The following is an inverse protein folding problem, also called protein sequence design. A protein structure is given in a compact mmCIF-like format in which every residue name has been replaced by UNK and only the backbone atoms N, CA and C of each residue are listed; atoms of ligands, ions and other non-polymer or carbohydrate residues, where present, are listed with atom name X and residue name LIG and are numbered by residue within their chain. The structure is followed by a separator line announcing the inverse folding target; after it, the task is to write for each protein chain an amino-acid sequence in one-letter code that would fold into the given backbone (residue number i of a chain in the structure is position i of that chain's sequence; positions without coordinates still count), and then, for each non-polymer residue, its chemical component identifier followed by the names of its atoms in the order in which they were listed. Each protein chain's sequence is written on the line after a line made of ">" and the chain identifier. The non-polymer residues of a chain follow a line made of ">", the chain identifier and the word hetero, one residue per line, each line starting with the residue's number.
data_IF_813237902541
#
_entry.id   IF_813237902541
#
_cell.length_a   1.000
_cell.length_b   1.000
_cell.length_c   1.000
_cell.angle_alpha   90.00
_cell.angle_beta   90.00
_cell.angle_gamma   90.00
#
_symmetry.space_group_name_H-M   'P 1'
#
loop_
_entity.id
_entity.type
_entity.pdbx_description
1 polymer ?
#
# COMPACT_ATOMS: atom_id res chain seq x y z
N UNK A 1 -2.01 -13.94 10.64
CA UNK A 1 -2.88 -13.12 9.57
C UNK A 1 -2.66 -11.37 10.41
N UNK A 2 -2.27 -10.74 9.08
CA UNK A 2 -1.83 -9.62 9.30
C UNK A 2 -3.34 -8.72 10.05
N UNK A 3 -2.98 -7.45 10.01
CA UNK A 3 -3.63 -6.00 10.62
C UNK A 3 -3.47 -4.94 9.15
N UNK A 4 -4.45 -3.96 9.52
CA UNK A 4 -4.53 -2.66 9.02
C UNK A 4 -5.18 -1.62 10.21
N UNK A 5 -4.54 -0.75 9.80
CA UNK A 5 -4.30 0.08 11.01
C UNK A 5 -5.14 2.07 10.50
N UNK A 6 -5.80 1.90 10.88
CA UNK A 6 -6.27 4.22 10.98
C UNK A 6 -5.59 5.03 12.25
N UNK A 7 -4.81 5.67 12.47
CA UNK A 7 -4.96 6.93 12.81
C UNK A 7 -4.73 7.92 12.65
N UNK A 8 -5.55 8.48 13.73
CA UNK A 8 -6.31 10.01 13.47
C UNK A 8 -5.92 11.26 14.24
N UNK A 9 -4.44 12.02 13.73
CA UNK A 9 -3.88 12.61 14.88
C UNK A 9 -4.51 13.70 15.49
N UNK A 10 -5.61 14.08 14.89
CA UNK A 10 -6.53 15.61 15.84
C UNK A 10 -7.50 14.64 16.82
N UNK A 11 -7.70 13.64 17.01
CA UNK A 11 -8.14 12.82 17.78
C UNK A 11 -7.73 11.82 18.64
N UNK A 12 -6.62 11.76 17.99
CA UNK A 12 -5.56 10.29 18.91
C UNK A 12 -6.65 9.12 18.86
N UNK A 13 -7.36 9.02 17.58
CA UNK A 13 -8.40 8.11 17.29
C UNK A 13 -7.35 7.06 16.81
N UNK A 14 -7.25 5.96 17.40
CA UNK A 14 -6.37 4.73 16.61
C UNK A 14 -7.16 3.46 16.41
N UNK A 15 -7.50 3.26 15.35
CA UNK A 15 -8.31 1.38 15.29
C UNK A 15 -7.51 0.96 14.27
N UNK A 16 -7.40 -0.60 14.44
CA UNK A 16 -7.11 -1.50 14.00
C UNK A 16 -8.22 -2.75 13.62
N UNK A 17 -7.75 -3.81 12.12
CA UNK A 17 -8.61 -4.37 12.03
C UNK A 17 -8.29 -6.05 11.39
N UNK A 18 -8.01 -7.19 11.94
CA UNK A 18 -7.50 -8.08 11.47
C UNK A 18 -7.39 -8.10 9.59
N UNK A 19 -6.95 -8.83 9.01
CA UNK A 19 -6.86 -9.01 7.47
C UNK A 19 -7.40 -10.45 7.55
N UNK A 20 -7.08 -11.15 6.69
CA UNK A 20 -7.95 -12.49 6.76
C UNK A 20 -6.92 -13.81 6.36
N UNK A 21 -6.43 -13.50 5.06
CA UNK A 21 -5.31 -14.76 4.84
C UNK A 21 -3.87 -14.28 4.54
N UNK A 22 -2.77 -14.33 5.79
CA UNK A 22 -1.51 -14.18 6.01
C UNK A 22 -0.43 -13.19 5.81
N UNK A 23 -0.31 -12.43 5.42
CA UNK A 23 0.65 -11.46 5.42
C UNK A 23 0.42 -10.30 5.02
N UNK A 24 -0.07 -9.20 5.38
CA UNK A 24 -0.89 -7.86 5.09
C UNK A 24 0.82 -6.72 4.67
N UNK A 25 0.63 -6.16 3.98
CA UNK A 25 1.81 -5.14 3.44
C UNK A 25 1.55 -3.98 3.12
N UNK A 26 0.76 -3.39 2.07
CA UNK A 26 0.15 -1.90 1.91
C UNK A 26 -1.32 -2.24 2.12
N UNK A 27 -1.93 -0.69 2.42
CA UNK A 27 -3.36 -0.08 2.28
C UNK A 27 -3.24 0.96 1.36
N UNK A 28 -4.27 1.27 0.60
CA UNK A 28 -4.33 2.37 -0.24
C UNK A 28 -5.78 2.84 -0.33
N UNK A 29 -5.86 4.13 -0.50
CA UNK A 29 -7.16 4.46 -0.52
C UNK A 29 -7.69 4.43 -1.91
N UNK A 30 -9.24 4.22 -2.36
CA UNK A 30 -9.73 3.81 -3.76
C UNK A 30 -10.44 5.41 -4.11
N UNK A 31 -9.82 6.31 -4.85
CA UNK A 31 -10.06 7.61 -5.29
C UNK A 31 -11.73 7.95 -5.08
N UNK A 32 -12.16 8.65 -4.64
CA UNK A 32 -13.36 9.58 -4.52
C UNK A 32 -14.22 8.27 -3.85
N UNK A 33 -13.60 7.57 -2.92
CA UNK A 33 -14.36 6.61 -2.08
C UNK A 33 -13.64 6.81 -0.59
N UNK A 34 -14.34 7.58 0.40
CA UNK A 34 -13.32 7.58 1.64
C UNK A 34 -13.35 6.26 2.29
N UNK A 35 -14.25 5.16 1.78
CA UNK A 35 -14.57 4.08 2.86
C UNK A 35 -14.13 2.76 2.40
N UNK A 36 -13.32 3.11 1.08
CA UNK A 36 -12.72 1.75 0.48
C UNK A 36 -11.16 2.11 -0.19
N UNK A 37 -10.43 0.81 0.27
CA UNK A 37 -9.15 0.46 0.03
C UNK A 37 -8.79 -0.23 -0.63
N UNK A 38 -7.93 -0.31 -1.06
CA UNK A 38 -7.10 -1.52 -2.12
C UNK A 38 -5.92 -2.45 -0.74
N UNK A 39 -5.99 -3.40 -0.38
CA UNK A 39 -5.26 -4.15 0.17
C UNK A 39 -4.17 -5.21 -0.23
N UNK A 40 -3.05 -4.87 -0.37
CA UNK A 40 -1.76 -6.28 -0.21
C UNK A 40 -1.77 -7.64 0.60
N UNK A 41 -2.68 -8.59 0.29
CA UNK A 41 -2.14 -9.59 1.21
C UNK A 41 -2.31 -11.02 0.63
N UNK A 42 -0.59 -11.43 1.10
CA UNK A 42 0.21 -12.27 0.51
C UNK A 42 0.30 -11.95 -1.33
N UNK A 43 -0.37 -12.54 -1.97
CA UNK A 43 -0.11 -11.70 -3.54
C UNK A 43 -1.55 -11.21 -4.22
N UNK A 44 -2.40 -11.13 -3.31
CA UNK A 44 -3.61 -10.56 -3.24
C UNK A 44 -3.80 -9.03 -3.60
N UNK A 45 -4.09 -8.28 -4.73
CA UNK A 45 -4.75 -7.23 -4.43
C UNK A 45 -6.08 -7.27 -4.28
N UNK A 46 -6.61 -6.65 -2.92
CA UNK A 46 -8.15 -6.98 -2.53
C UNK A 46 -8.86 -5.53 -1.99
N UNK A 47 -10.09 -5.25 -3.03
CA UNK A 47 -10.63 -4.03 -2.95
C UNK A 47 -11.17 -4.47 -1.19
N UNK A 48 -11.54 -3.55 -0.35
CA UNK A 48 -12.20 -3.53 0.83
C UNK A 48 -13.64 -2.40 0.83
N UNK A 49 -14.18 -2.54 1.55
CA UNK A 49 -15.01 -1.55 2.32
C UNK A 49 -14.78 -1.63 3.46
N UNK A 50 -14.63 -0.43 4.21
CA UNK A 50 -13.91 -0.63 5.63
C UNK A 50 -14.98 0.11 6.31
N UNK A 51 -15.91 -0.27 6.92
CA UNK A 51 -16.89 0.98 7.88
C UNK A 51 -15.81 1.22 9.16
N UNK A 52 -14.88 2.40 8.91
CA UNK A 52 -14.13 3.09 10.14
C UNK A 52 -14.87 3.04 11.41
N UNK A 53 -16.28 3.82 11.05
CA UNK A 53 -16.88 4.36 12.57
C UNK A 53 -17.15 2.89 12.95
N UNK A 54 -17.74 1.85 12.55
CA UNK A 54 -18.11 0.47 13.33
C UNK A 54 -16.81 -0.12 13.53
N UNK A 55 -15.72 0.35 13.01
CA UNK A 55 -14.34 -0.66 13.08
C UNK A 55 -14.70 -2.45 12.26
N UNK A 56 -15.47 -1.97 11.14
CA UNK A 56 -16.08 -3.66 10.48
C UNK A 56 -15.78 -3.34 8.91
N UNK A 57 -15.12 -4.76 8.37
CA UNK A 57 -15.14 -5.21 7.11
C UNK A 57 -16.75 -5.70 6.54
N UNK A 58 -16.65 -4.30 5.35
CA UNK A 58 -18.33 -4.54 4.96
C UNK A 58 -18.47 -5.93 3.43
N UNK A 59 -17.29 -5.67 3.10
CA UNK A 59 -17.21 -6.73 2.09
C UNK A 59 -15.53 -6.16 1.67
N UNK A 60 -15.48 -7.92 0.86
CA UNK A 60 -14.04 -7.70 0.56
C UNK A 60 -14.07 -8.27 -1.27
N UNK A 61 -13.44 -7.88 -2.12
CA UNK A 61 -12.86 -8.24 -3.46
C UNK A 61 -11.66 -8.70 -4.16
N UNK A 62 -10.99 -9.66 -3.99
CA UNK A 62 -9.67 -9.79 -4.77
C UNK A 62 -10.02 -9.03 -6.49
N UNK A 63 -9.39 -8.07 -6.49
CA UNK A 63 -9.35 -7.12 -7.99
C UNK A 63 -8.34 -8.05 -8.44
N UNK A 64 -7.15 -8.30 -8.41
CA UNK A 64 -5.72 -9.08 -8.88
C UNK A 64 -5.07 -10.09 -7.98
N UNK A 65 -4.55 -11.16 -8.58
CA UNK A 65 -3.31 -11.80 -7.82
C UNK A 65 -2.38 -11.56 -8.92
N UNK A 66 -1.14 -11.55 -8.28
CA UNK A 66 0.18 -11.33 -8.96
C UNK A 66 0.46 -13.11 -9.49
N UNK A 67 0.88 -12.96 -10.40
CA UNK A 67 1.40 -14.13 -11.29
C UNK A 67 2.19 -14.67 -10.35
N UNK A 68 2.89 -15.59 -9.50
CA UNK A 68 3.85 -15.29 -8.78
C UNK A 68 3.97 -17.02 -7.91
N UNK A 69 5.23 -17.74 -6.98
CA UNK A 69 4.94 -18.73 -6.36
C UNK A 69 4.13 -18.55 -5.06
N UNK A 70 3.52 -19.64 -4.84
CA UNK A 70 2.89 -19.49 -3.42
C UNK A 70 3.61 -19.20 -2.23
N UNK A 71 4.83 -19.28 -2.12
CA UNK A 71 5.53 -18.48 -1.26
C UNK A 71 6.37 -17.70 -1.51
N UNK A 72 5.84 -16.64 -2.32
CA UNK A 72 5.73 -15.15 -2.31
C UNK A 72 5.18 -14.57 -1.72
N UNK A 73 5.20 -13.06 -1.46
CA UNK A 73 3.80 -12.41 -1.11
C UNK A 73 4.41 -11.28 -1.80
N UNK A 74 3.82 -10.21 -1.84
CA UNK A 74 3.90 -8.57 -1.88
C UNK A 74 4.32 -7.99 -0.26
N UNK A 75 5.27 -6.81 -1.10
CA UNK A 75 5.64 -6.10 -0.56
C UNK A 75 5.58 -4.83 0.35
N UNK A 76 5.98 -3.50 -0.74
CA UNK A 76 5.52 -2.38 -0.51
C UNK A 76 4.70 -2.34 -1.79
N UNK A 77 3.76 -1.15 -1.74
CA UNK A 77 3.29 -0.38 -2.82
C UNK A 77 2.73 0.53 -2.89
N UNK A 78 2.44 1.27 -3.57
CA UNK A 78 1.96 2.74 -4.11
C UNK A 78 1.53 2.67 -5.03
N UNK A 79 0.73 3.66 -5.38
CA UNK A 79 0.06 3.97 -6.52
C UNK A 79 0.94 5.46 -7.19
N UNK A 80 0.54 5.23 -8.97
CA UNK A 80 1.58 6.24 -9.61
C UNK A 80 0.32 7.60 -9.38
N UNK A 81 0.61 8.83 -10.29
CA UNK A 81 -0.84 9.99 -10.23
C UNK A 81 -2.05 9.59 -11.20
N UNK A 82 -1.81 8.46 -11.95
CA UNK A 82 -2.83 7.75 -12.63
C UNK A 82 -4.07 6.78 -11.69
N UNK A 83 -3.17 6.33 -10.68
CA UNK A 83 -3.70 5.64 -9.79
C UNK A 83 -3.35 4.01 -9.98
N UNK A 84 -2.65 3.82 -11.50
CA UNK A 84 -1.95 2.18 -11.42
C UNK A 84 -1.26 2.17 -10.21
N UNK A 85 -1.56 1.08 -9.44
CA UNK A 85 -0.93 0.63 -8.65
C UNK A 85 0.48 -0.11 -8.69
N UNK A 86 1.69 0.48 -8.44
CA UNK A 86 3.05 -0.13 -8.42
C UNK A 86 3.39 -1.54 -7.10
N UNK A 87 3.69 -2.35 -7.56
CA UNK A 87 4.13 -2.85 -5.72
C UNK A 87 5.21 -3.98 -6.73
N UNK A 88 5.88 -4.55 -5.60
CA UNK A 88 6.60 -6.35 -6.34
C UNK A 88 6.57 -6.95 -4.87
N UNK A 89 6.97 -8.16 -4.99
CA UNK A 89 7.26 -9.51 -4.79
C UNK A 89 8.28 -10.03 -3.63
N UNK A 90 8.70 -11.01 -2.58
CA UNK A 90 9.24 -11.47 -2.05
C UNK A 90 9.19 -12.83 -1.90
N UNK A 91 9.63 -13.73 -1.13
CA UNK A 91 9.66 -15.13 -0.42
C UNK A 91 9.20 -14.55 0.84
N UNK A 92 8.07 -15.00 1.68
CA UNK A 92 7.27 -14.67 2.27
C UNK A 92 7.89 -16.06 3.04
N UNK A 93 9.31 -15.40 4.19
CA UNK A 93 9.76 -15.96 5.11
C UNK A 93 9.05 -16.43 6.32
N UNK A 94 8.51 -15.94 6.76
CA UNK A 94 7.59 -16.36 8.52
C UNK A 94 9.28 -16.21 9.30
N UNK A 95 10.00 -15.34 9.38
CA UNK A 95 10.71 -15.31 9.84
C UNK A 95 12.33 -16.12 9.70
N UNK A 96 12.13 -16.91 8.48
CA UNK A 96 13.04 -17.44 8.10
C UNK A 96 14.47 -16.30 7.02
N UNK A 97 15.21 -17.10 6.45
CA UNK A 97 15.98 -16.15 5.20
C UNK A 97 15.24 -16.41 4.41
N UNK A 98 15.36 -14.75 3.90
CA UNK A 98 14.71 -14.10 2.45
C UNK A 98 15.88 -14.73 1.51
N UNK A 99 14.89 -15.58 0.77
CA UNK A 99 15.97 -15.78 -0.83
C UNK A 99 16.13 -14.97 -1.71
N UNK A 100 17.53 -15.05 -2.25
CA UNK A 100 17.72 -13.19 -3.30
C UNK A 100 16.86 -14.00 -4.29
N UNK A 101 16.45 -12.79 -5.33
CA UNK A 101 16.43 -13.30 -6.31
C UNK A 101 14.73 -13.79 -6.66
N UNK A 102 14.09 -14.11 -5.77
CA UNK A 102 12.92 -15.04 -6.15
C UNK A 102 11.38 -14.07 -6.78
N UNK A 103 11.51 -13.28 -6.23
CA UNK A 103 10.58 -11.80 -6.32
C UNK A 103 10.64 -10.99 -7.87
N UNK A 104 9.81 -10.16 -7.85
CA UNK A 104 9.24 -9.85 -9.49
C UNK A 104 8.86 -8.01 -8.80
N UNK A 105 8.95 -7.10 -9.64
CA UNK A 105 7.91 -6.24 -9.73
C UNK A 105 6.68 -5.87 -10.96
N UNK A 106 6.16 -5.51 -10.57
CA UNK A 106 4.68 -5.76 -10.91
C UNK A 106 3.97 -3.79 -11.11
N UNK A 107 2.89 -3.58 -12.07
CA UNK A 107 2.19 -2.86 -12.01
C UNK A 107 0.57 -3.26 -11.90
N UNK A 108 -0.05 -3.06 -11.36
CA UNK A 108 -2.03 -3.59 -11.49
C UNK A 108 -2.59 -1.55 -11.92
N UNK A 109 -3.58 -2.23 -13.00
CA UNK A 109 -4.60 -1.01 -13.15
C UNK A 109 -6.14 -1.52 -13.92
N UNK A 110 -6.93 -1.54 -13.54
CA UNK A 110 -8.33 -2.25 -13.68
C UNK A 110 -8.31 -2.22 -15.73
N UNK A 111 -7.69 -0.89 -16.34
CA UNK A 111 -7.79 -1.29 -17.37
C UNK A 111 -6.48 -1.72 -18.00
N UNK A 112 -5.29 -2.21 -17.52
CA UNK A 112 -4.25 -2.88 -18.74
C UNK A 112 -3.80 -3.71 -17.37
N UNK A 113 -4.83 -4.60 -16.27
CA UNK A 113 -4.76 -5.96 -15.67
C UNK A 113 -3.38 -5.80 -14.91
N UNK A 114 -2.49 -6.80 -14.64
CA UNK A 114 -1.38 -7.20 -14.16
C UNK A 114 -0.40 -7.27 -14.88
N UNK A 115 0.70 -6.59 -14.61
CA UNK A 115 1.45 -6.17 -16.10
C UNK A 115 2.91 -6.55 -15.00
N UNK A 116 4.21 -7.47 -15.29
CA UNK A 116 5.41 -7.50 -15.11
C UNK A 116 6.26 -6.32 -15.54
N UNK A 117 7.33 -5.70 -15.26
CA UNK A 117 8.32 -5.00 -14.84
C UNK A 117 9.91 -5.36 -14.84
N UNK A 118 9.86 -6.29 -13.49
CA UNK A 118 11.32 -6.87 -13.07
C UNK A 118 11.00 -7.94 -12.77
N UNK A 119 12.02 -8.65 -13.26
CA UNK A 119 12.33 -9.85 -12.33
C UNK A 119 13.41 -10.00 -11.77
N UNK A 120 13.99 -11.46 -10.77
CA UNK A 120 14.98 -11.27 -9.97
C UNK A 120 15.20 -9.77 -8.71
N UNK A 121 14.13 -9.52 -8.22
CA UNK A 121 14.31 -9.34 -7.14
C UNK A 121 13.87 -9.91 -5.61
N UNK A 122 14.91 -9.01 -5.16
CA UNK A 122 15.21 -10.01 -3.23
C UNK A 122 14.06 -9.20 -2.58
N UNK A 123 13.64 -8.27 -2.15
CA UNK A 123 13.15 -7.42 -1.36
C UNK A 123 12.46 -6.35 -2.25
N UNK A 124 11.45 -6.38 -2.47
CA UNK A 124 10.43 -5.48 -3.28
C UNK A 124 10.45 -4.16 -2.57
N UNK A 125 10.80 -3.07 -2.45
CA UNK A 125 10.35 -1.68 -1.17
C UNK A 125 10.25 -0.46 -1.92
N UNK A 126 10.64 0.46 -1.72
CA UNK A 126 10.43 1.55 -1.72
C UNK A 126 10.12 2.30 -3.30
N UNK A 127 9.06 2.56 -3.51
CA UNK A 127 8.80 2.99 -5.06
C UNK A 127 7.98 4.36 -4.85
N UNK A 128 8.65 5.27 -5.83
CA UNK A 128 8.00 6.66 -5.76
C UNK A 128 8.10 6.93 -7.79
N UNK A 129 6.83 7.72 -7.97
CA UNK A 129 7.26 8.98 -9.17
C UNK A 129 7.66 10.23 -8.67
N UNK A 130 7.96 10.70 -9.63
CA UNK A 130 8.20 12.14 -10.09
C UNK A 130 7.07 13.08 -10.49
N UNK A 131 6.62 14.25 -10.20
CA UNK A 131 5.37 14.69 -9.93
C UNK A 131 4.82 14.95 -11.08
N UNK A 132 5.77 14.93 -12.38
CA UNK A 132 4.92 15.10 -13.85
C UNK A 132 5.38 13.50 -14.38
N UNK A 133 5.40 12.32 -13.72
CA UNK A 133 5.60 10.87 -14.28
C UNK A 133 6.71 10.82 -14.81
N UNK A 134 7.71 11.61 -15.22
CA UNK A 134 8.84 11.25 -15.93
C UNK A 134 9.48 9.96 -15.78
N UNK A 135 9.92 10.15 -14.68
CA UNK A 135 10.60 8.93 -13.67
C UNK A 135 10.02 8.47 -12.32
N UNK A 136 10.56 7.03 -12.51
CA UNK A 136 10.18 6.05 -11.03
C UNK A 136 11.09 6.06 -10.33
N UNK A 137 11.34 5.56 -9.33
CA UNK A 137 12.23 5.30 -8.94
C UNK A 137 11.97 3.92 -7.92
N UNK A 138 12.94 3.10 -7.74
CA UNK A 138 12.75 1.70 -7.03
C UNK A 138 13.23 1.42 -6.08
N UNK A 139 13.08 0.86 -4.87
CA UNK A 139 14.42 -0.38 -4.07
C UNK A 139 14.33 -1.86 -4.35
N UNK A 140 15.61 -2.25 -4.62
CA UNK A 140 15.32 -3.77 -3.98
C UNK A 140 16.76 -3.86 -2.76
N UNK A 141 16.16 -3.30 -1.84
CA UNK A 141 16.95 -3.36 -0.44
C UNK A 141 18.24 -4.10 -0.31
N UNK A 142 17.99 -5.34 -0.75
CA UNK A 142 19.51 -6.06 -0.76
C UNK A 142 20.14 -5.49 -2.33
N UNK A 143 20.32 -4.67 -2.87
CA UNK A 143 21.04 -4.18 -3.57
C UNK A 143 21.48 -2.91 -3.07
N UNK A 144 20.87 -2.46 -2.14
CA UNK A 144 21.66 -1.08 -1.11
C UNK A 144 21.74 -0.07 -2.22
N UNK A 145 20.83 -0.05 -3.39
CA UNK A 145 20.54 0.86 -4.20
C UNK A 145 19.09 1.75 -4.25
N UNK A 146 19.28 3.10 -4.46
CA UNK A 146 18.02 3.39 -5.39
C UNK A 146 18.25 3.27 -6.38
N UNK A 147 17.19 2.70 -7.72
CA UNK A 147 17.14 2.45 -8.60
C UNK A 147 16.26 3.93 -9.11
N UNK A 148 16.95 4.29 -11.08
CA UNK A 148 16.00 5.20 -11.83
C UNK A 148 15.67 4.63 -12.85
N UNK A 149 14.65 5.02 -13.32
CA UNK A 149 13.78 4.44 -14.57
C UNK A 149 13.24 5.74 -15.09
N UNK A 150 13.37 5.69 -16.90
CA UNK A 150 12.09 6.60 -17.15
C UNK A 150 11.32 6.51 -17.37
N UNK A 151 9.92 6.59 -16.96
CA UNK A 151 8.65 6.47 -16.94
C UNK A 151 7.89 7.42 -18.06
N UNK A 152 7.06 6.28 -18.44
CA UNK A 152 5.92 6.55 -19.26
C UNK A 152 4.37 6.29 -18.73
N UNK A 153 3.66 7.88 -18.12
CA UNK A 153 2.81 7.34 -17.39
C UNK A 153 1.26 6.95 -18.45
N UNK A 154 1.42 7.14 -19.49
CA UNK A 154 0.29 6.77 -20.28
C UNK A 154 -0.09 5.20 -20.71
N UNK A 155 1.12 4.73 -20.33
CA UNK A 155 1.16 3.08 -20.85
C UNK A 155 1.64 2.14 -19.58
N UNK A 156 2.10 2.65 -18.40
CA UNK A 156 2.93 2.30 -17.52
C UNK A 156 4.41 1.50 -17.70
N UNK A 157 4.54 2.22 -18.38
CA UNK A 157 5.87 1.26 -18.74
C UNK A 157 7.40 2.01 -18.02
N UNK A 158 8.23 1.12 -18.05
CA UNK A 158 9.58 2.06 -17.10
C UNK A 158 10.85 1.37 -18.35
N UNK A 159 11.65 2.13 -18.52
CA UNK A 159 12.93 2.08 -19.19
C UNK A 159 14.16 2.45 -18.63
N UNK A 160 15.53 1.95 -19.77
CA UNK A 160 16.52 2.81 -18.87
C UNK A 160 17.15 2.97 -17.28
N UNK A 161 16.89 1.67 -17.09
CA UNK A 161 17.39 1.59 -15.58
C UNK A 161 18.86 2.13 -15.16
N UNK A 162 19.06 3.11 -13.99
CA UNK A 162 19.94 3.70 -13.77
C UNK A 162 20.24 3.49 -12.31
N UNK A 163 21.57 3.59 -12.15
CA UNK A 163 21.61 3.70 -10.38
C UNK A 163 21.41 5.12 -9.73
N UNK A 164 20.01 5.87 -9.16
CA UNK A 164 20.66 6.96 -8.88
C UNK A 164 21.21 7.23 -6.72
N UNK A 165 21.22 6.40 -6.42
CA UNK A 165 21.81 6.63 -5.31
C UNK A 165 22.20 4.93 -4.44
N UNK A 166 23.61 4.83 -4.23
CA UNK A 166 24.46 3.77 -3.47
C UNK A 166 24.52 4.18 -2.31
N UNK A 167 23.96 3.57 -0.95
CA UNK A 167 24.00 3.52 0.47
C UNK A 167 25.20 3.21 0.88
N UNK A 168 26.22 1.95 0.19
CA UNK A 168 27.16 1.63 0.10
C UNK A 168 28.56 2.74 0.49
N UNK A 169 28.06 3.36 -0.91
CA UNK A 169 29.10 3.88 -1.27
C UNK A 169 29.18 5.08 -0.59
N UNK A 170 27.99 5.95 0.25
CA UNK A 170 28.38 6.99 1.07
C UNK A 170 28.19 6.93 2.69
N UNK A 171 28.86 5.42 2.87
CA UNK A 171 29.15 5.19 3.77
C UNK A 171 27.97 4.84 4.79
N UNK A 172 26.84 4.49 4.53
CA UNK A 172 25.40 4.84 5.55
C UNK A 172 25.10 3.65 5.55
N UNK A 173 25.07 3.14 7.29
CA UNK A 173 24.49 1.97 8.12
C UNK A 173 22.77 1.68 7.28
N UNK A 174 22.83 0.46 7.12
CA UNK A 174 21.54 -0.03 6.85
C UNK A 174 21.32 -0.59 5.44
N UNK A 175 20.05 -0.91 4.94
CA UNK A 175 19.62 -1.04 3.88
C UNK A 175 18.49 -0.19 3.24
N UNK A 176 18.22 0.19 2.37
CA UNK A 176 17.33 1.18 2.00
C UNK A 176 16.11 0.41 1.47
N UNK A 177 15.00 1.17 2.14
CA UNK A 177 13.47 0.12 2.53
C UNK A 177 12.43 1.02 2.04
N UNK A 178 11.33 1.51 2.71
CA UNK A 178 10.38 2.63 1.90
C UNK A 178 10.83 3.88 1.45
N UNK A 179 10.52 4.84 0.99
CA UNK A 179 10.76 6.00 0.60
C UNK A 179 9.45 6.96 0.35
N UNK A 180 9.34 8.20 0.26
CA UNK A 180 9.02 8.88 -0.39
C UNK A 180 9.38 10.24 -0.83
N UNK A 181 8.17 11.29 -1.47
CA UNK A 181 9.16 12.16 -2.24
C UNK A 181 8.39 13.88 -1.41
N UNK A 182 9.73 14.36 -1.44
CA UNK A 182 8.93 15.98 -1.12
C UNK A 182 8.78 17.30 -2.41
N UNK A 183 7.86 18.12 -2.31
CA UNK A 183 7.41 19.52 -2.82
C UNK A 183 8.91 19.64 -3.70
N UNK A 184 10.16 19.70 -3.29
CA UNK A 184 11.03 20.52 -4.27
C UNK A 184 11.41 19.15 -5.17
N UNK A 185 10.99 17.86 -5.07
CA UNK A 185 11.69 17.01 -5.80
C UNK A 185 12.52 16.35 -4.91
N UNK A 186 12.56 16.29 -3.99
CA UNK A 186 14.19 15.39 -3.56
C UNK A 186 12.91 14.10 -2.38
N UNK A 187 13.57 12.46 -2.72
CA UNK A 187 13.61 11.85 -2.06
C UNK A 187 14.02 11.55 -0.76
N UNK A 188 13.15 10.80 0.25
CA UNK A 188 13.14 10.64 2.02
C UNK A 188 13.25 9.06 2.01
N UNK A 189 14.14 8.84 1.62
CA UNK A 189 14.31 6.80 1.91
C UNK A 189 14.76 6.28 3.33
N UNK A 190 13.74 5.72 4.02
CA UNK A 190 14.20 4.76 5.19
C UNK A 190 15.53 4.06 4.77
N UNK A 191 16.22 3.90 5.99
CA UNK A 191 17.27 2.71 6.30
C UNK A 191 16.90 2.27 7.18
N UNK A 192 16.75 0.93 6.61
CA UNK A 192 16.38 -0.57 7.82
C UNK A 192 17.77 -0.80 8.53
N UNK A 193 17.86 -1.27 9.88
CA UNK A 193 19.04 -1.42 10.40
C UNK A 193 19.88 0.62 10.41
N UNK A 194 19.46 0.70 10.11
CA UNK A 194 20.74 2.00 9.90
C UNK A 194 19.96 3.31 11.11
N UNK A 195 18.99 3.17 11.61
CA UNK A 195 18.11 4.32 12.35
C UNK A 195 18.23 5.48 11.87
N UNK A 196 17.62 5.75 10.62
CA UNK A 196 17.64 7.01 10.24
C UNK A 196 16.90 6.80 8.78
N UNK A 197 16.28 8.10 8.57
CA UNK A 197 16.15 8.95 7.39
C UNK A 197 17.01 9.00 6.29
N UNK A 198 17.38 8.98 4.87
CA UNK A 198 18.03 10.11 4.27
C UNK A 198 17.34 10.91 3.22
N UNK A 199 17.65 12.09 2.63
CA UNK A 199 16.83 12.91 1.99
C UNK A 199 17.84 13.08 0.78
N UNK A 200 17.82 12.82 -0.43
CA UNK A 200 18.48 12.64 -1.66
C UNK A 200 17.89 13.43 -3.03
N UNK A 201 18.63 13.88 -3.12
CA UNK A 201 18.52 15.00 -4.79
C UNK A 201 18.61 13.93 -5.65
N UNK A 202 17.50 13.60 -6.41
CA UNK A 202 17.56 12.88 -7.77
C UNK A 202 18.03 12.94 -8.67
N UNK A 203 17.65 14.51 -8.93
CA UNK A 203 18.94 15.03 -10.16
C UNK A 203 20.67 15.31 -10.05
N UNK A 204 20.79 14.56 -9.43
CA UNK A 204 22.41 14.60 -8.64
C UNK A 204 22.34 13.29 -8.09
N UNK A 205 22.18 12.44 -7.70
CA UNK A 205 22.51 11.94 -6.39
C UNK A 205 22.90 12.06 -5.17
N UNK A 206 22.63 13.23 -5.11
CA UNK A 206 23.94 14.07 -4.19
C UNK A 206 22.73 13.86 -2.07
N UNK A 207 23.42 13.22 -1.65
CA UNK A 207 23.13 13.24 -0.12
C UNK A 207 22.71 14.54 0.28
N UNK A 208 21.62 14.80 0.74
CA UNK A 208 21.36 16.43 0.91
C UNK A 208 20.92 16.29 2.85
N UNK A 209 20.68 15.42 2.94
CA UNK A 209 19.77 15.51 4.65
C UNK A 209 20.49 13.95 5.53
N UNK A 210 20.58 13.79 6.02
CA UNK A 210 20.16 12.69 7.41
C UNK A 210 19.73 12.65 8.55
N UNK A 211 18.24 12.24 9.11
CA UNK A 211 18.00 12.32 10.35
C UNK A 211 18.00 10.53 10.77
N UNK A 212 18.57 11.41 11.86
CA UNK A 212 18.79 9.70 13.04
C UNK A 212 17.38 9.60 13.72
N UNK A 213 16.48 8.75 13.97
CA UNK A 213 15.66 8.14 14.49
C UNK A 213 16.24 7.89 16.09
N UNK A 214 15.68 8.23 16.98
CA UNK A 214 15.90 7.76 18.46
C UNK A 214 15.62 6.54 18.74
N UNK A 215 16.56 5.42 19.76
CA UNK A 215 16.23 4.16 20.06
C UNK A 215 17.37 3.25 20.03
N UNK A 216 17.53 2.41 20.64
CA UNK A 216 18.24 1.28 20.65
C UNK A 216 18.29 0.39 19.68
N UNK A 217 18.28 -0.21 18.54
CA UNK A 217 18.31 -1.61 17.80
C UNK A 217 16.95 -0.81 17.36
N UNK A 218 16.35 0.80 16.77
CA UNK A 218 15.79 0.77 15.93
C UNK A 218 15.61 0.47 14.61
N UNK A 219 15.15 0.47 13.79
CA UNK A 219 14.95 -0.30 11.98
C UNK A 219 14.01 0.55 11.41
N UNK A 220 13.91 1.24 10.88
CA UNK A 220 13.31 2.06 9.99
C UNK A 220 12.98 1.41 8.73
N UNK A 221 11.44 1.40 8.85
CA UNK A 221 11.06 1.29 7.40
C UNK A 221 10.17 2.00 6.46
N UNK A 222 9.81 2.56 7.07
CA UNK A 222 9.40 3.89 5.48
C UNK A 222 8.61 4.81 6.01
N UNK A 223 8.57 5.82 5.20
CA UNK A 223 8.09 6.82 5.94
C UNK A 223 6.89 7.66 4.90
N UNK A 224 6.27 8.83 5.00
CA UNK A 224 5.36 9.47 4.77
C UNK A 224 4.93 11.29 5.13
N UNK A 225 5.15 12.06 4.77
CA UNK A 225 4.45 12.85 4.66
C UNK A 225 3.09 13.09 4.93
N UNK A 226 2.64 13.98 5.82
CA UNK A 226 1.09 13.87 6.59
C UNK A 226 0.87 15.78 7.18
N UNK A 227 0.03 15.64 8.28
CA UNK A 227 -0.26 16.75 8.57
C UNK A 227 -1.38 17.49 7.76
N UNK A 228 -2.06 18.55 8.42
CA UNK A 228 -3.02 19.39 7.32
C UNK A 228 -2.44 20.59 6.23
N UNK A 229 -0.97 20.91 6.52
CA UNK A 229 -0.06 21.46 5.04
C UNK A 229 0.57 20.32 4.80
N UNK A 230 0.88 19.27 5.30
CA UNK A 230 2.00 18.41 4.53
C UNK A 230 3.32 18.46 4.63
N UNK A 231 3.65 18.83 6.13
CA UNK A 231 4.56 19.27 6.55
C UNK A 231 5.42 18.10 7.42
N UNK A 232 4.49 17.42 8.09
CA UNK A 232 4.84 16.60 8.87
C UNK A 232 5.59 15.24 8.53
N UNK A 233 6.31 14.71 8.38
CA UNK A 233 6.72 13.47 7.92
C UNK A 233 6.89 12.31 9.05
N UNK A 234 5.83 11.37 8.74
CA UNK A 234 5.50 10.29 9.75
C UNK A 234 6.68 9.16 9.39
N UNK A 235 7.42 8.77 10.61
CA UNK A 235 8.29 7.96 10.21
C UNK A 235 8.01 6.16 10.82
N UNK A 236 7.94 5.05 10.06
CA UNK A 236 7.61 3.96 10.68
C UNK A 236 8.68 3.01 11.39
N UNK A 237 9.16 2.62 12.31
CA UNK A 237 9.78 1.94 12.68
C UNK A 237 9.45 0.59 13.33
N UNK A 238 10.81 -0.18 13.50
CA UNK A 238 10.70 -1.21 14.53
C UNK A 238 11.65 -2.17 15.06
N UNK A 239 11.45 -2.86 16.13
CA UNK A 239 12.76 -3.20 16.80
C UNK A 239 13.56 -4.55 16.27
N UNK A 240 14.48 -5.18 17.25
CA UNK A 240 14.44 -6.74 16.98
C UNK A 240 13.69 -8.00 17.32
N UNK A 241 12.86 -7.49 18.37
CA UNK A 241 11.59 -7.96 19.21
C UNK A 241 10.50 -7.81 17.82
N UNK A 242 10.29 -6.78 16.95
CA UNK A 242 9.52 -6.88 16.52
C UNK A 242 7.92 -5.57 16.80
N UNK A 243 8.60 -5.01 17.30
CA UNK A 243 8.17 -3.77 18.15
C UNK A 243 7.80 -2.73 17.59
N UNK A 244 6.66 -2.29 17.04
CA UNK A 244 6.52 -1.06 15.94
C UNK A 244 6.55 0.13 17.23
N UNK A 245 6.84 1.04 15.75
CA UNK A 245 7.04 2.57 16.58
C UNK A 245 6.60 3.55 15.42
N UNK A 246 5.77 4.47 15.62
CA UNK A 246 5.75 5.89 14.66
C UNK A 246 6.27 6.92 15.34
N UNK A 247 6.89 7.59 14.62
CA UNK A 247 7.12 8.85 14.95
C UNK A 247 7.02 10.13 14.33
N UNK A 248 7.18 11.16 14.62
CA UNK A 248 6.61 12.34 13.96
C UNK A 248 7.62 13.40 13.88
N UNK A 249 8.17 13.84 12.49
CA UNK A 249 9.12 14.58 12.34
C UNK A 249 8.51 16.01 12.15
N UNK A 250 9.03 17.19 12.43
CA UNK A 250 8.04 18.59 12.00
C UNK A 250 9.54 19.30 12.28
N UNK A 251 9.29 20.41 11.04
CA UNK A 251 10.41 21.94 11.22
C UNK A 251 11.31 21.03 9.94
N UNK A 252 11.27 20.43 9.27
CA UNK A 252 11.71 20.32 8.07
C UNK A 252 11.93 21.38 7.08
N UNK A 253 11.11 22.40 6.63
CA UNK A 253 11.34 23.34 6.05
C UNK A 253 10.82 23.09 5.27
N UNK A 254 9.91 21.87 4.42
CA UNK A 254 9.84 21.33 3.27
C UNK A 254 8.61 20.37 3.97
N UNK A 255 7.41 20.05 2.67
CA UNK A 255 6.15 19.65 2.47
C UNK A 255 6.28 18.54 1.46
N UNK A 256 5.86 17.50 1.34
CA UNK A 256 5.02 16.06 0.68
C UNK A 256 4.28 16.64 -0.55
N UNK A 257 3.62 15.92 -0.64
CA UNK A 257 2.34 15.54 -1.97
C UNK A 257 1.60 15.03 -1.17
N UNK A 258 0.10 15.04 -1.33
CA UNK A 258 -1.58 14.41 -1.80
C UNK A 258 -0.64 12.98 -2.27
N UNK A 259 -1.09 12.01 -1.49
CA UNK A 259 -0.70 10.69 -2.09
C UNK A 259 -1.71 10.62 -2.98
N UNK A 260 -1.27 9.66 -4.22
CA UNK A 260 -1.56 9.16 -5.18
C UNK A 260 -2.41 7.90 -4.37
N UNK A 261 -4.29 7.71 -4.99
CA UNK A 261 -5.25 6.73 -4.71
C UNK A 261 -5.50 6.21 -5.80
N UNK A 262 -5.43 4.53 -5.66
CA UNK A 262 -5.99 3.82 -6.54
C UNK A 262 -6.94 4.15 -7.23
N UNK A 263 -7.37 4.56 -8.58
CA UNK A 263 -8.14 4.34 -9.76
C UNK A 263 -9.27 3.30 -9.99
N UNK A 264 -10.21 3.17 -9.20
CA UNK A 264 -11.24 2.12 -9.75
C UNK A 264 -11.85 2.93 -10.62
N UNK A 265 -12.50 2.33 -12.04
CA UNK A 265 -12.83 3.15 -12.91
C UNK A 265 -14.79 2.54 -12.17
N UNK A 266 -15.77 4.09 -12.27
CA UNK A 266 -17.02 4.21 -11.13
C UNK A 266 -17.93 3.11 -11.97
N UNK A 267 -17.39 2.13 -13.43
CA UNK A 267 -18.35 1.16 -13.84
C UNK A 267 -18.26 -0.14 -12.60
N UNK A 268 -17.53 -0.13 -11.69
CA UNK A 268 -17.54 -1.10 -10.50
C UNK A 268 -18.04 -0.40 -9.12
N UNK A 269 -19.27 0.64 -9.60
CA UNK A 269 -19.99 0.70 -8.26
C UNK A 269 -20.54 -0.83 -8.68
N UNK A 270 -20.27 -1.82 -7.95
CA UNK A 270 -20.68 -3.38 -7.44
C UNK A 270 -22.46 -2.51 -7.03
N UNK A 271 -23.08 -3.00 -7.53
CA UNK A 271 -24.72 -3.17 -7.29
C UNK A 271 -24.57 -4.00 -6.26
N UNK A 272 -24.94 -2.39 -4.63
CA UNK A 272 -24.88 -3.29 -3.75
C UNK A 272 -26.28 -3.66 -3.71
N UNK A 273 -26.56 -4.88 -3.87
CA UNK A 273 -27.77 -5.33 -2.95
C UNK A 273 -27.71 -5.44 -1.74
N UNK A 274 -28.69 -4.47 -1.21
CA UNK A 274 -29.23 -4.21 0.51
C UNK A 274 -29.75 -5.27 0.78
N UNK A 275 -29.54 -6.12 1.77
CA UNK A 275 -30.53 -7.43 1.88
C UNK A 275 -30.71 -7.33 3.24
N UNK A 276 -31.98 -6.84 3.81
CA UNK A 276 -32.62 -6.42 4.78
C UNK A 276 -33.40 -7.73 5.58
N UNK A 277 -33.54 -8.73 6.86
CA UNK A 277 -34.63 -9.27 7.05
C UNK A 277 -36.24 -8.82 7.38
N UNK A 278 -37.17 -8.92 6.53
CA UNK A 278 -38.32 -8.36 6.74
C UNK A 278 -38.68 -9.00 8.41
N UNK A 279 -39.58 -8.18 9.06
CA UNK A 279 -39.74 -8.99 10.28
C UNK A 279 -41.12 -9.04 10.22
N UNK A 280 -41.08 -10.48 9.71
CA UNK A 280 -42.96 -11.07 9.80
C UNK A 280 -42.98 -12.42 10.71
N UNK A 281 -43.19 -12.03 12.27
CA UNK A 281 -43.55 -12.58 13.32
C UNK A 281 -44.10 -13.98 12.72
N UNK A 282 -44.35 -15.12 13.49
CA UNK A 282 -44.57 -16.49 13.28
C UNK A 282 -44.06 -17.48 12.21
N UNK A 283 -42.91 -17.11 11.54
CA UNK A 283 -42.77 -17.94 10.35
C UNK A 283 -42.02 -18.47 10.36
N UNK A 284 -42.09 -19.98 9.68
CA UNK A 284 -41.07 -21.12 9.93
C UNK A 284 -40.41 -21.36 8.34
N UNK A 285 -40.68 -22.45 8.13
CA UNK A 285 -40.35 -22.76 7.06
C UNK A 285 -41.04 -22.14 5.55
N UNK A 286 -40.54 -20.84 5.19
CA UNK A 286 -41.19 -20.53 4.12
C UNK A 286 -40.85 -20.66 2.28
N UNK A 287 -41.50 -20.95 1.60
CA UNK A 287 -41.04 -20.99 0.17
C UNK A 287 -42.08 -20.32 -1.27
N UNK A 288 -42.13 -20.52 -2.54
CA UNK A 288 -42.28 -20.61 -3.80
C UNK A 288 -43.08 -18.64 -3.43
N UNK A 289 -42.37 -17.44 -3.46
CA UNK A 289 -42.48 -16.20 -3.30
C UNK A 289 -43.19 -15.75 -5.04
N UNK A 290 -44.46 -15.28 -4.99
CA UNK A 290 -44.73 -14.55 -6.21
C UNK A 290 -45.77 -13.32 -5.97
N UNK A 291 -44.82 -11.93 -6.90
CA UNK A 291 -44.82 -10.75 -6.67
C UNK A 291 -46.67 -10.14 -7.46
N UNK A 292 -47.07 -9.84 -7.06
CA UNK A 292 -48.23 -9.26 -7.38
C UNK A 292 -47.87 -8.06 -8.03
N UNK A 293 -47.71 -7.68 -9.40
CA UNK A 293 -47.46 -5.95 -9.76
C UNK A 293 -48.55 -4.78 -9.72
N UNK A 294 -50.19 -5.62 -9.78
CA UNK A 294 -50.77 -4.55 -9.64
C UNK A 294 -51.02 -3.93 -7.73
N UNK A 295 -51.38 -5.27 -7.19
CA UNK A 295 -51.39 -4.55 -5.71
C UNK A 295 -49.97 -4.46 -4.98
N UNK A 296 -48.83 -4.49 -5.51
CA UNK A 296 -47.82 -4.40 -5.58
C UNK A 296 -47.14 -5.59 -4.17
N UNK A 297 -47.85 -6.62 -3.71
CA UNK A 297 -47.61 -7.06 -2.59
C UNK A 297 -46.71 -8.68 -3.40
N UNK A 298 -45.83 -9.14 -1.94
CA UNK A 298 -45.10 -10.30 -1.98
C UNK A 298 -46.47 -11.90 -1.63
N UNK A 299 -46.57 -12.39 -2.06
CA UNK A 299 -47.15 -13.62 -1.50
C UNK A 299 -45.96 -14.70 -1.45
N UNK A 300 -46.48 -16.07 -0.68
CA UNK A 300 -45.26 -16.76 -0.53
C UNK A 300 -46.02 -18.15 0.52
N UNK A 301 -45.71 -19.48 0.34
CA UNK A 301 -46.06 -20.43 1.16
C UNK A 301 -45.48 -20.33 2.35
N UNK A 302 -46.19 -21.19 3.71
CA UNK A 302 -45.09 -21.86 4.91
C UNK A 302 -45.08 -23.39 4.27
N UNK A 303 -44.72 -24.02 4.58
CA UNK A 303 -44.23 -25.08 5.00
C UNK A 303 -44.51 -25.95 6.28
N UNK A 304 -45.45 -26.60 6.38
CA UNK A 304 -45.39 -27.12 7.91
C UNK A 304 -44.59 -28.80 7.93
#
# INVERSE_FOLDING_TARGET
>A
VGKIHMYTPATKRAISIKTWDGTTSFIIPVRDRSDHFVVGEKLNVTLIHWDVENNKIVSKQVLATMPDKPTNRLNDGKCDSTGRLWSGTMTDAAGKDIKSGEGFFYSYSNKDGVKLHLKNISISNGIESSSYNKKLWYIDSRKFMVDEFDFNVNNGEISNLKPLFDVKKNNLPGAPDGMTIDADGNLWVALFGGSRIIRVKPSTGELLQTLSIPGSNTKVTSTGFGGPNLDELYVMATTDDETGSIFLVTGLGVRGHPPPSFNLPSLLTLQQHKIERLNIDGLTLVESPYWNIETQSLFFVELR
#
